data_IF_204489695075
#
_entry.id   IF_204489695075
#
_cell.length_a   1.000
_cell.length_b   1.000
_cell.length_c   1.000
_cell.angle_alpha   90.00
_cell.angle_beta   90.00
_cell.angle_gamma   90.00
#
_symmetry.space_group_name_H-M   'P 1'
#
loop_
_entity.id
_entity.type
_entity.pdbx_description
1 polymer ?
#
# COMPACT_ATOMS: atom_id res chain seq x y z
N UNK A 1 18.79 22.68 18.91
CA UNK A 1 17.32 22.36 19.39
C UNK A 1 18.10 21.20 20.49
N UNK A 2 18.81 20.84 21.97
CA UNK A 2 18.95 19.90 21.98
C UNK A 2 18.62 18.62 22.43
N UNK A 3 17.20 19.28 22.94
CA UNK A 3 16.44 17.56 22.85
C UNK A 3 16.06 16.75 21.55
N UNK A 4 15.66 17.56 20.64
CA UNK A 4 14.82 16.94 19.51
C UNK A 4 15.53 15.17 19.11
N UNK A 5 16.83 14.88 19.28
CA UNK A 5 17.35 13.72 18.64
C UNK A 5 16.97 12.40 19.74
N UNK A 6 17.05 12.98 20.81
CA UNK A 6 16.92 12.35 21.88
C UNK A 6 14.75 11.94 21.57
N UNK A 7 14.33 13.34 21.91
CA UNK A 7 12.73 12.34 21.86
C UNK A 7 12.35 11.43 19.97
N UNK A 8 13.04 11.91 19.20
CA UNK A 8 12.95 11.20 17.69
C UNK A 8 13.33 9.54 18.30
N UNK A 9 14.32 9.39 18.77
CA UNK A 9 15.16 8.56 19.57
C UNK A 9 13.40 7.78 20.16
N UNK A 10 13.18 8.05 21.24
CA UNK A 10 12.44 8.02 21.63
C UNK A 10 11.18 7.33 21.04
N UNK A 11 10.29 8.46 20.69
CA UNK A 11 9.77 8.06 19.51
C UNK A 11 9.80 6.81 18.78
N UNK A 12 10.53 6.60 18.30
CA UNK A 12 11.08 5.24 17.58
C UNK A 12 10.99 4.11 17.92
N UNK A 13 11.59 4.13 19.64
CA UNK A 13 11.26 2.85 20.14
C UNK A 13 9.93 3.08 20.59
N UNK A 14 9.18 4.03 20.31
CA UNK A 14 7.94 3.53 21.51
C UNK A 14 6.48 3.03 20.64
N UNK A 15 7.26 3.77 19.05
CA UNK A 15 6.64 3.11 17.58
C UNK A 15 6.84 1.73 17.83
N UNK A 16 7.98 1.13 17.73
CA UNK A 16 8.59 -0.43 17.55
C UNK A 16 8.19 -1.18 18.45
N UNK A 17 8.36 -0.72 19.99
CA UNK A 17 7.06 -1.10 21.07
C UNK A 17 5.56 -1.49 20.95
N UNK A 18 5.06 -0.39 20.46
CA UNK A 18 3.61 -0.52 19.90
C UNK A 18 3.17 -1.77 18.72
N UNK A 19 4.36 -1.51 18.03
CA UNK A 19 3.88 -2.24 16.92
C UNK A 19 4.12 -3.82 17.18
N UNK A 20 5.45 -4.49 18.22
CA UNK A 20 5.02 -5.44 18.89
C UNK A 20 4.36 -5.82 19.92
N UNK A 21 3.66 -5.30 20.98
CA UNK A 21 2.70 -4.87 21.54
C UNK A 21 0.73 -4.67 21.60
N UNK A 22 1.10 -3.68 21.12
CA UNK A 22 -0.03 -2.75 20.63
C UNK A 22 -0.51 -2.71 19.46
N UNK A 23 0.05 -3.68 18.01
CA UNK A 23 -0.13 -3.40 17.04
C UNK A 23 -1.61 -3.00 16.44
N UNK A 24 -2.88 -3.52 17.11
CA UNK A 24 -4.20 -3.21 16.83
C UNK A 24 -4.48 -1.63 16.65
N UNK A 25 -3.45 -1.07 17.85
CA UNK A 25 -3.77 0.58 18.60
C UNK A 25 -3.16 1.29 17.52
N UNK A 26 -1.64 0.40 16.82
CA UNK A 26 -0.96 1.59 16.38
C UNK A 26 -0.84 1.23 15.25
N UNK A 27 -1.30 0.65 14.09
CA UNK A 27 -2.38 0.24 12.64
C UNK A 27 -3.15 1.16 12.19
N UNK A 28 -4.10 1.86 13.50
CA UNK A 28 -5.04 2.92 13.12
C UNK A 28 -4.79 4.16 12.46
N UNK A 29 -5.37 3.97 11.50
CA UNK A 29 -4.91 5.38 10.15
C UNK A 29 -4.60 6.63 10.81
N UNK A 30 -5.52 7.16 11.79
CA UNK A 30 -5.24 8.32 12.73
C UNK A 30 -4.38 8.78 13.60
N UNK A 31 -3.67 6.96 14.13
CA UNK A 31 -2.42 7.01 14.74
C UNK A 31 -1.22 6.94 13.72
N UNK A 32 -1.38 5.70 12.96
CA UNK A 32 -0.11 5.44 12.39
C UNK A 32 0.04 6.82 11.22
N UNK A 33 -0.59 7.61 10.56
CA UNK A 33 -0.24 8.41 9.63
C UNK A 33 0.68 9.76 10.26
N UNK A 34 -0.20 10.04 11.40
CA UNK A 34 0.29 11.49 11.80
C UNK A 34 2.13 11.06 12.45
N UNK A 35 2.08 10.21 13.05
CA UNK A 35 3.34 9.22 13.82
C UNK A 35 4.70 9.05 12.43
N UNK A 36 3.66 8.67 11.49
CA UNK A 36 5.08 8.32 10.78
C UNK A 36 5.79 9.49 9.44
N UNK A 37 4.61 10.48 9.29
CA UNK A 37 4.96 11.87 9.10
C UNK A 37 5.62 12.39 10.29
N UNK A 38 5.58 12.51 11.07
CA UNK A 38 6.49 13.12 12.31
C UNK A 38 8.05 12.38 12.51
N UNK A 39 8.16 11.20 11.97
CA UNK A 39 9.35 10.20 12.15
C UNK A 39 10.07 10.46 10.59
N UNK A 40 9.50 10.71 9.73
CA UNK A 40 9.95 11.21 7.97
C UNK A 40 10.76 12.90 8.24
N UNK A 41 10.34 13.78 8.95
CA UNK A 41 10.76 14.90 9.12
C UNK A 41 11.31 14.74 10.25
N UNK A 42 11.58 13.96 11.37
CA UNK A 42 12.27 14.04 12.48
C UNK A 42 13.84 13.82 11.93
N UNK A 43 13.56 12.43 11.72
CA UNK A 43 15.04 11.87 11.21
C UNK A 43 15.94 13.19 10.23
N UNK A 44 15.60 13.53 9.27
CA UNK A 44 16.48 13.64 8.35
C UNK A 44 16.99 14.93 9.18
N UNK A 45 15.88 15.48 9.84
CA UNK A 45 16.42 17.23 10.76
C UNK A 45 17.16 17.11 11.49
N UNK A 46 17.18 15.61 12.61
CA UNK A 46 17.91 14.85 13.86
C UNK A 46 19.75 14.74 13.05
N UNK A 47 19.29 13.85 11.96
CA UNK A 47 20.66 13.89 11.47
C UNK A 47 21.55 14.60 10.82
N UNK A 48 20.57 15.94 10.54
CA UNK A 48 21.46 17.23 9.91
C UNK A 48 21.95 18.22 11.77
N UNK A 49 21.25 18.12 12.68
CA UNK A 49 21.44 18.70 13.98
C UNK A 49 22.93 18.06 14.12
N UNK A 50 22.49 16.44 14.19
CA UNK A 50 23.80 16.06 14.95
C UNK A 50 25.04 15.86 13.58
N UNK A 51 25.35 16.07 12.44
CA UNK A 51 26.40 16.35 11.39
C UNK A 51 27.03 17.53 11.70
N UNK A 52 26.40 18.79 11.89
CA UNK A 52 26.74 20.05 11.93
C UNK A 52 27.39 20.13 13.16
N UNK A 53 27.07 19.61 14.49
CA UNK A 53 27.72 19.25 15.48
C UNK A 53 28.60 18.69 15.77
N UNK A 54 29.16 17.76 14.63
CA UNK A 54 30.21 17.08 14.30
C UNK A 54 30.12 15.50 15.21
N UNK A 55 29.43 15.18 15.40
CA UNK A 55 28.72 14.02 16.50
C UNK A 55 28.06 13.21 15.31
N UNK A 56 29.22 12.39 14.98
CA UNK A 56 29.22 11.38 13.99
C UNK A 56 28.73 10.16 14.35
N UNK A 57 28.94 9.48 15.49
CA UNK A 57 28.33 8.38 15.85
C UNK A 57 27.04 8.19 16.31
N UNK A 58 26.43 9.53 16.54
CA UNK A 58 24.69 9.63 16.76
C UNK A 58 24.26 9.76 15.39
N UNK A 59 24.91 10.84 14.46
CA UNK A 59 24.28 10.91 12.84
C UNK A 59 24.26 9.82 12.46
N UNK A 60 25.22 8.66 12.46
CA UNK A 60 25.55 7.61 11.78
C UNK A 60 24.03 6.31 12.05
N UNK A 61 23.93 6.29 13.62
CA UNK A 61 22.47 5.52 13.79
C UNK A 61 21.68 6.56 13.79
N UNK A 62 21.38 7.84 13.44
CA UNK A 62 20.10 8.37 12.54
C UNK A 62 20.13 7.99 11.28
N UNK A 63 21.07 8.06 10.52
CA UNK A 63 21.08 7.53 9.03
C UNK A 63 21.03 5.96 9.09
N UNK A 64 21.15 5.19 9.64
CA UNK A 64 20.78 3.50 9.80
C UNK A 64 19.17 3.86 10.17
N UNK A 65 18.99 4.55 11.17
CA UNK A 65 17.44 4.27 11.14
C UNK A 65 16.49 4.53 10.31
N UNK A 66 17.18 5.61 9.37
CA UNK A 66 16.61 6.46 8.38
C UNK A 66 16.00 5.45 7.16
N UNK A 67 17.33 4.85 6.92
CA UNK A 67 17.29 3.66 5.32
C UNK A 67 16.83 2.56 6.17
N UNK A 68 16.66 1.52 7.37
CA UNK A 68 15.65 0.85 7.67
C UNK A 68 14.11 1.47 7.72
N UNK A 69 13.88 2.47 8.30
CA UNK A 69 12.94 3.28 7.66
C UNK A 69 12.17 2.90 6.13
N UNK A 70 13.08 3.47 5.32
CA UNK A 70 12.66 3.34 4.08
C UNK A 70 12.39 2.14 3.39
N UNK A 71 13.46 1.31 3.39
CA UNK A 71 13.69 -0.16 3.40
C UNK A 71 12.49 -0.77 4.10
N UNK A 72 11.73 -0.45 5.29
CA UNK A 72 10.57 -1.34 6.01
C UNK A 72 9.46 -0.97 4.92
N UNK A 73 8.93 0.46 4.96
CA UNK A 73 8.09 1.22 3.78
C UNK A 73 7.98 0.41 2.97
N UNK A 74 9.13 0.24 1.79
CA UNK A 74 9.28 -0.39 0.44
C UNK A 74 8.59 -1.62 0.46
N UNK A 75 9.34 -2.49 1.37
CA UNK A 75 9.05 -3.73 1.97
C UNK A 75 7.72 -4.03 1.74
N UNK A 76 6.89 -3.48 2.61
CA UNK A 76 5.06 -3.17 3.01
C UNK A 76 4.86 -2.90 1.90
N UNK A 77 4.90 -1.38 0.95
CA UNK A 77 4.42 -1.30 -0.39
C UNK A 77 4.34 -2.72 -0.94
N UNK A 78 5.69 -3.53 -1.44
CA UNK A 78 5.57 -4.72 -2.28
C UNK A 78 4.97 -5.73 -1.81
N UNK A 79 5.17 -5.97 -0.59
CA UNK A 79 4.13 -7.08 -0.15
C UNK A 79 2.35 -6.90 0.11
N UNK A 80 2.44 -5.89 -0.60
CA UNK A 80 1.04 -5.23 -0.34
C UNK A 80 0.76 -5.40 -1.43
N UNK A 81 1.48 -5.10 -2.72
CA UNK A 81 0.96 -5.25 -3.95
C UNK A 81 1.19 -6.63 -4.43
N UNK A 82 1.88 -7.51 -4.15
CA UNK A 82 1.79 -8.49 -4.07
C UNK A 82 0.46 -9.56 -3.86
N UNK A 83 0.17 -9.11 -2.21
CA UNK A 83 -0.88 -9.47 -2.12
C UNK A 83 -2.53 -9.12 -2.65
N UNK A 84 -2.40 -7.93 -2.94
CA UNK A 84 -3.98 -7.49 -4.45
C UNK A 84 -3.38 -8.12 -5.30
N UNK A 85 -2.33 -8.23 -5.95
CA UNK A 85 -2.10 -8.57 -7.33
C UNK A 85 -2.16 -10.20 -7.27
N UNK A 86 -1.86 -11.24 -6.27
CA UNK A 86 -2.73 -12.17 -6.25
C UNK A 86 -3.93 -12.56 -5.83
N UNK A 87 -5.00 -11.88 -5.09
CA UNK A 87 -6.40 -11.93 -5.40
C UNK A 87 -7.04 -11.92 -6.70
N UNK A 88 -7.50 -13.28 -7.04
CA UNK A 88 -8.26 -13.32 -8.50
C UNK A 88 -8.96 -12.50 -9.42
N UNK A 89 -8.50 -11.66 -10.52
CA UNK A 89 -8.87 -11.11 -11.45
C UNK A 89 -10.75 -11.16 -11.05
N UNK A 90 -11.45 -9.86 -10.77
CA UNK A 90 -12.24 -9.43 -10.64
C UNK A 90 -13.55 -10.32 -12.25
N UNK A 91 -14.09 -11.35 -12.11
CA UNK A 91 -14.13 -11.88 -12.98
C UNK A 91 -15.20 -11.88 -13.34
N UNK A 92 -16.20 -10.74 -13.18
CA UNK A 92 -17.90 -10.38 -13.21
C UNK A 92 -18.22 -9.67 -14.62
N UNK A 93 -17.39 -9.20 -14.94
CA UNK A 93 -18.04 -8.43 -16.85
C UNK A 93 -18.09 -9.06 -17.94
N UNK A 94 -17.93 -10.45 -18.06
CA UNK A 94 -17.59 -11.02 -19.53
C UNK A 94 -18.72 -11.97 -19.09
N UNK A 95 -19.78 -12.12 -19.49
CA UNK A 95 -20.81 -13.33 -19.90
C UNK A 95 -19.96 -14.60 -20.75
N UNK A 96 -19.42 -14.87 -19.70
CA UNK A 96 -18.44 -16.02 -20.41
C UNK A 96 -18.74 -16.78 -21.43
N UNK A 97 -18.34 -15.66 -22.81
CA UNK A 97 -19.16 -16.12 -24.28
C UNK A 97 -19.19 -17.32 -24.77
N UNK A 98 -18.58 -18.62 -24.06
CA UNK A 98 -18.56 -19.89 -24.50
C UNK A 98 -19.52 -20.47 -23.74
N UNK A 99 -19.69 -20.33 -22.35
CA UNK A 99 -20.63 -20.85 -21.09
C UNK A 99 -22.44 -20.24 -22.16
N UNK A 100 -22.49 -18.95 -22.42
CA UNK A 100 -23.73 -18.59 -23.12
C UNK A 100 -23.72 -18.96 -24.46
N UNK A 101 -22.97 -19.48 -25.36
CA UNK A 101 -23.13 -20.09 -26.61
C UNK A 101 -23.05 -21.95 -25.79
N UNK A 102 -23.22 -22.63 -24.99
CA UNK A 102 -23.68 -23.61 -24.37
C UNK A 102 -25.23 -23.88 -24.43
N UNK A 103 -25.97 -22.80 -23.91
CA UNK A 103 -26.99 -22.31 -24.03
C UNK A 103 -27.83 -22.41 -25.26
N UNK A 104 -26.94 -22.05 -26.11
CA UNK A 104 -28.01 -22.16 -27.65
C UNK A 104 -27.46 -22.96 -28.89
N UNK A 105 -25.99 -23.53 -28.63
CA UNK A 105 -25.78 -24.61 -29.51
C UNK A 105 -25.73 -25.95 -29.20
N UNK A 106 -25.70 -26.42 -27.86
CA UNK A 106 -25.59 -27.92 -27.01
C UNK A 106 -26.92 -28.56 -27.68
N UNK A 107 -26.94 -29.94 -27.56
CA UNK A 107 -28.12 -30.56 -28.03
C UNK A 107 -28.61 -31.10 -26.43
N UNK A 108 -27.83 -31.78 -25.67
CA UNK A 108 -28.09 -31.86 -24.29
C UNK A 108 -29.02 -31.13 -23.00
N UNK A 109 -29.97 -31.57 -22.86
CA UNK A 109 -30.96 -30.61 -22.17
C UNK A 109 -29.85 -30.59 -20.99
N UNK A 110 -29.65 -31.36 -20.21
CA UNK A 110 -29.19 -31.71 -18.67
C UNK A 110 -27.59 -30.61 -18.96
N UNK A 111 -26.52 -30.51 -20.18
CA UNK A 111 -25.93 -29.84 -19.89
C UNK A 111 -26.08 -28.23 -20.13
N UNK A 112 -27.45 -27.92 -20.30
CA UNK A 112 -27.52 -26.41 -20.58
C UNK A 112 -28.06 -26.45 -19.50
N UNK A 113 -28.90 -26.95 -18.78
CA UNK A 113 -29.23 -26.38 -17.44
C UNK A 113 -28.00 -26.34 -15.92
N UNK A 114 -26.82 -26.95 -16.29
CA UNK A 114 -25.58 -27.20 -15.36
C UNK A 114 -24.93 -25.64 -15.53
N UNK A 115 -25.43 -25.30 -17.16
CA UNK A 115 -24.48 -24.00 -17.29
C UNK A 115 -25.30 -22.64 -16.94
N UNK A 116 -26.82 -22.96 -17.41
CA UNK A 116 -27.65 -21.59 -16.49
C UNK A 116 -27.72 -21.58 -15.09
N UNK A 117 -27.57 -22.78 -14.42
CA UNK A 117 -27.52 -22.87 -12.92
C UNK A 117 -25.81 -22.08 -12.80
N UNK A 118 -24.95 -22.33 -13.50
CA UNK A 118 -23.52 -21.96 -13.22
C UNK A 118 -23.53 -20.30 -13.60
N UNK A 119 -24.05 -20.14 -14.75
CA UNK A 119 -24.28 -18.37 -15.02
C UNK A 119 -25.36 -17.91 -14.24
N UNK A 120 -26.27 -18.56 -13.34
CA UNK A 120 -27.06 -17.93 -11.92
C UNK A 120 -26.20 -17.53 -10.88
N UNK A 121 -25.37 -18.74 -10.22
CA UNK A 121 -24.71 -18.69 -9.50
C UNK A 121 -23.60 -17.22 -9.44
N UNK A 122 -23.07 -16.95 -10.18
CA UNK A 122 -22.04 -16.29 -10.80
C UNK A 122 -22.51 -14.56 -10.85
N UNK A 123 -24.00 -14.39 -11.61
CA UNK A 123 -24.09 -13.39 -12.28
C UNK A 123 -25.65 -12.62 -11.74
N UNK A 124 -26.12 -14.23 -11.21
CA UNK A 124 -27.60 -13.70 -9.85
C UNK A 124 -28.62 -14.01 -11.65
N UNK A 125 -28.84 -13.63 -12.78
CA UNK A 125 -29.54 -14.07 -14.10
C UNK A 125 -30.28 -15.11 -14.04
N UNK A 126 -31.21 -15.48 -14.39
CA UNK A 126 -32.16 -16.93 -14.45
C UNK A 126 -31.94 -16.44 -16.15
N UNK A 127 -31.15 -17.32 -16.67
CA UNK A 127 -31.02 -17.34 -18.38
C UNK A 127 -32.40 -18.18 -18.69
N UNK A 128 -32.53 -17.86 -19.85
CA UNK A 128 -33.20 -19.28 -20.75
C UNK A 128 -33.34 -19.86 -21.54
N UNK A 129 -32.72 -21.42 -21.72
CA UNK A 129 -32.58 -22.05 -22.93
C UNK A 129 -33.38 -22.24 -23.86
N UNK A 130 -33.08 -22.91 -24.59
CA UNK A 130 -33.45 -23.50 -25.86
C UNK A 130 -34.07 -25.07 -25.70
N UNK A 131 -34.95 -25.51 -25.16
CA UNK A 131 -35.12 -26.86 -25.13
C UNK A 131 -35.19 -28.05 -26.23
N UNK A 132 -35.38 -28.81 -26.28
CA UNK A 132 -35.41 -29.97 -27.30
C UNK A 132 -36.35 -29.83 -28.24
N UNK A 133 -37.95 -29.62 -27.77
CA UNK A 133 -38.53 -29.23 -28.24
C UNK A 133 -39.03 -27.71 -28.84
N UNK A 134 -37.98 -26.97 -28.77
CA UNK A 134 -37.92 -25.63 -29.57
C UNK A 134 -38.41 -24.49 -29.02
N UNK A 135 -38.84 -24.93 -27.43
CA UNK A 135 -39.49 -23.71 -26.81
C UNK A 135 -38.44 -23.47 -25.76
N UNK A 136 -38.52 -22.09 -25.27
CA UNK A 136 -38.04 -21.63 -24.40
C UNK A 136 -37.89 -21.58 -23.02
N UNK A 137 -37.20 -22.37 -22.27
CA UNK A 137 -37.68 -22.88 -20.91
C UNK A 137 -35.94 -21.63 -20.07
N UNK A 138 -37.11 -21.23 -18.92
CA UNK A 138 -36.45 -19.86 -18.00
C UNK A 138 -35.94 -21.31 -16.84
N UNK A 139 -35.16 -21.24 -16.06
CA UNK A 139 -34.67 -21.95 -15.32
C UNK A 139 -35.09 -21.46 -14.26
N UNK A 140 -36.04 -22.10 -13.24
CA UNK A 140 -36.61 -21.58 -11.72
C UNK A 140 -35.35 -22.12 -10.96
N UNK A 141 -34.48 -21.04 -10.42
CA UNK A 141 -33.39 -21.24 -9.40
C UNK A 141 -33.76 -22.00 -7.97
N UNK A 142 -33.07 -22.86 -7.84
CA UNK A 142 -33.43 -23.71 -6.52
C UNK A 142 -32.44 -22.85 -5.11
N UNK A 143 -33.25 -23.26 -3.90
CA UNK A 143 -32.54 -22.37 -2.94
C UNK A 143 -30.94 -22.57 -2.76
N UNK A 144 -31.01 -23.60 -2.99
CA UNK A 144 -29.08 -24.44 -3.28
C UNK A 144 -28.52 -23.28 -4.04
N UNK A 145 -29.03 -22.85 -5.76
CA UNK A 145 -28.76 -22.22 -6.50
C UNK A 145 -28.59 -20.66 -5.95
N UNK A 146 -29.00 -19.99 -4.97
CA UNK A 146 -29.40 -19.00 -4.48
C UNK A 146 -28.50 -18.61 -3.04
N UNK A 147 -28.68 -19.66 -2.83
CA UNK A 147 -27.21 -19.50 -1.47
C UNK A 147 -25.78 -19.20 -2.07
N UNK A 148 -25.83 -20.47 -3.69
CA UNK A 148 -24.53 -20.10 -3.94
C UNK A 148 -23.98 -18.88 -4.69
N UNK A 149 -24.91 -18.62 -5.17
CA UNK A 149 -24.93 -17.02 -5.78
C UNK A 149 -24.75 -16.07 -4.49
N UNK A 150 -25.18 -16.26 -3.47
CA UNK A 150 -24.86 -14.79 -2.29
C UNK A 150 -23.61 -14.99 -1.93
N UNK A 151 -23.35 -16.79 -1.57
CA UNK A 151 -21.68 -16.22 -1.11
C UNK A 151 -20.80 -15.93 -2.13
N UNK A 152 -20.49 -16.72 -3.62
CA UNK A 152 -20.41 -15.99 -4.46
C UNK A 152 -19.97 -14.25 -4.66
N UNK A 153 -21.33 -13.84 -4.36
CA UNK A 153 -21.30 -12.24 -4.23
C UNK A 153 -20.70 -11.70 -2.91
N UNK A 154 -20.73 -12.20 -1.84
CA UNK A 154 -20.67 -12.04 -1.27
C UNK A 154 -18.87 -12.15 -1.02
N UNK A 155 -18.03 -13.31 -1.42
CA UNK A 155 -16.41 -13.30 -1.63
C UNK A 155 -16.11 -12.20 -2.84
N UNK A 156 -16.91 -12.44 -3.68
CA UNK A 156 -16.02 -11.05 -4.80
C UNK A 156 -16.70 -10.01 -4.18
N UNK A 157 -17.89 -9.54 -3.43
CA UNK A 157 -17.60 -8.10 -2.77
C UNK A 157 -16.45 -7.93 -1.58
N UNK A 158 -16.10 -9.13 -1.00
CA UNK A 158 -15.01 -9.44 0.23
C UNK A 158 -13.36 -9.12 -1.05
N UNK A 159 -13.29 -9.72 -1.99
CA UNK A 159 -12.21 -9.56 -2.89
C UNK A 159 -12.02 -7.75 -3.65
N UNK A 160 -12.91 -7.21 -3.54
CA UNK A 160 -13.21 -6.12 -4.29
C UNK A 160 -13.09 -5.29 -3.72
N UNK A 161 -13.16 -5.44 -2.10
CA UNK A 161 -13.20 -4.42 -1.50
C UNK A 161 -11.75 -4.40 -0.92
N UNK A 162 -10.70 -5.94 -0.89
CA UNK A 162 -9.64 -6.02 -0.29
C UNK A 162 -8.67 -5.37 -1.15
N UNK A 163 -9.24 -5.74 -2.30
CA UNK A 163 -8.28 -5.14 -3.62
C UNK A 163 -8.59 -3.27 -3.27
N UNK A 164 -9.49 -3.22 -3.23
CA UNK A 164 -9.86 -1.10 -3.02
C UNK A 164 -9.00 -0.66 -1.72
N UNK A 165 -9.02 -1.66 -0.40
CA UNK A 165 -8.38 -1.38 0.53
C UNK A 165 -6.73 -1.32 0.68
N UNK A 166 -6.09 -2.18 -0.27
CA UNK A 166 -5.10 -2.78 -0.31
C UNK A 166 -4.58 -1.76 -1.26
N UNK A 167 -4.62 -1.38 -2.80
CA UNK A 167 -4.26 0.00 -3.21
C UNK A 167 -4.44 1.44 -2.50
N UNK A 168 -5.59 1.55 -1.92
CA UNK A 168 -5.12 2.50 -0.98
C UNK A 168 -4.10 2.73 0.08
N UNK A 169 -3.75 1.47 0.36
CA UNK A 169 -2.47 1.66 1.90
C UNK A 169 -1.37 1.51 0.91
N UNK A 170 -1.27 1.11 -0.68
CA UNK A 170 0.04 1.16 -1.56
C UNK A 170 0.34 2.99 -1.64
N UNK A 171 -0.97 3.42 -1.92
CA UNK A 171 -0.78 4.95 -2.40
C UNK A 171 -0.21 5.43 -1.24
N UNK A 172 -0.87 5.69 -0.35
CA UNK A 172 -0.13 6.20 1.28
C UNK A 172 1.20 6.03 1.95
N UNK A 173 1.36 4.39 1.00
CA UNK A 173 3.11 4.22 1.88
C UNK A 173 3.83 4.62 0.59
N UNK A 174 3.21 4.82 -0.83
CA UNK A 174 4.31 5.77 -1.79
C UNK A 174 4.11 7.38 -1.33
N UNK A 175 3.25 7.69 -0.70
CA UNK A 175 3.39 9.10 -0.43
C UNK A 175 3.72 9.27 0.73
N UNK A 176 4.03 8.49 1.91
CA UNK A 176 4.73 8.59 3.04
C UNK A 176 6.24 8.57 2.28
N UNK A 177 7.26 7.56 1.49
CA UNK A 177 8.02 7.58 0.80
C UNK A 177 8.36 8.71 0.17
N UNK A 178 7.73 9.30 -0.47
CA UNK A 178 7.79 10.52 -1.33
C UNK A 178 8.11 11.77 -0.11
N UNK A 179 7.14 11.83 0.37
CA UNK A 179 8.08 12.69 1.77
C UNK A 179 9.41 12.32 2.34
N UNK A 180 9.72 11.34 2.53
CA UNK A 180 11.01 10.83 2.85
C UNK A 180 11.96 11.14 2.60
N UNK A 181 11.58 11.11 0.57
CA UNK A 181 13.28 11.59 0.18
C UNK A 181 12.76 12.95 -0.29
N UNK A 182 11.47 13.71 -0.50
CA UNK A 182 11.63 15.38 -0.35
C UNK A 182 12.13 15.98 0.73
N UNK A 183 11.80 15.43 2.06
CA UNK A 183 12.77 16.23 2.96
C UNK A 183 14.29 15.99 2.98
N UNK A 184 14.47 14.55 2.77
CA UNK A 184 16.10 14.32 3.06
C UNK A 184 16.56 15.33 1.11
N UNK A 185 16.12 15.24 0.60
CA UNK A 185 16.50 16.03 -0.45
C UNK A 185 16.39 17.26 -0.57
N UNK A 186 15.44 17.48 0.33
CA UNK A 186 15.38 19.35 0.38
C UNK A 186 16.71 20.27 1.55
N UNK A 187 16.47 18.92 2.54
CA UNK A 187 17.60 18.96 3.90
C UNK A 187 18.79 18.81 2.71
N UNK A 188 19.52 18.11 2.18
CA UNK A 188 20.99 17.72 1.62
C UNK A 188 20.81 19.00 0.64
N UNK A 189 20.13 19.66 -0.65
CA UNK A 189 20.27 21.29 -0.95
C UNK A 189 20.72 21.82 -0.04
N UNK A 190 20.04 22.46 0.67
CA UNK A 190 19.72 23.66 1.98
C UNK A 190 21.79 22.74 2.88
N UNK A 191 21.85 22.04 2.67
CA UNK A 191 23.70 21.72 3.13
C UNK A 191 24.71 22.13 2.04
N UNK A 192 24.28 21.86 1.10
CA UNK A 192 25.06 22.01 -0.22
C UNK A 192 25.45 23.84 -0.50
N UNK A 193 24.16 24.50 -0.81
CA UNK A 193 24.19 25.82 -0.60
C UNK A 193 24.41 26.78 0.76
N UNK A 194 23.81 26.07 2.19
CA UNK A 194 24.64 27.21 3.12
C UNK A 194 25.83 27.01 3.92
N UNK A 195 26.32 25.69 3.40
CA UNK A 195 27.44 25.47 4.00
C UNK A 195 28.76 25.98 2.78
N UNK A 196 28.97 26.36 2.39
CA UNK A 196 29.52 27.26 0.71
C UNK A 196 30.11 28.26 1.63
N UNK A 197 28.87 29.47 2.21
CA UNK A 197 29.66 30.40 2.16
C UNK A 197 30.32 30.45 3.35
N UNK A 198 30.23 29.86 4.10
CA UNK A 198 30.88 29.40 5.74
C UNK A 198 32.47 29.17 5.30
N UNK A 199 32.42 28.16 4.94
CA UNK A 199 33.97 27.61 4.40
C UNK A 199 34.89 28.65 3.89
N UNK A 200 34.04 29.39 2.64
CA UNK A 200 34.61 30.24 1.65
C UNK A 200 35.12 31.42 2.73
N UNK A 201 34.36 32.19 3.72
CA UNK A 201 34.75 33.10 4.21
C UNK A 201 36.34 32.44 5.55
N UNK A 202 36.04 31.65 5.78
CA UNK A 202 36.65 30.78 6.68
C UNK A 202 38.04 30.62 6.22
N UNK A 203 38.35 29.98 4.84
CA UNK A 203 39.62 30.06 4.18
C UNK A 203 39.72 31.15 3.55
N UNK A 204 39.14 32.19 3.10
CA UNK A 204 39.08 33.89 3.20
C UNK A 204 39.94 34.40 4.05
N UNK A 205 39.52 34.11 5.21
CA UNK A 205 40.26 34.87 6.70
C UNK A 205 42.05 34.25 6.85
N UNK A 206 41.74 32.99 6.40
CA UNK A 206 43.20 32.30 6.98
C UNK A 206 43.98 32.66 6.05
N UNK A 207 43.72 33.11 4.71
CA UNK A 207 44.74 33.83 3.66
C UNK A 207 45.01 35.08 3.95
N UNK A 208 43.86 36.03 4.37
CA UNK A 208 44.09 37.38 5.11
C UNK A 208 45.13 37.38 5.92
N UNK A 209 45.03 36.77 7.11
CA UNK A 209 45.82 36.49 8.30
C UNK A 209 47.01 35.84 8.28
N UNK A 210 47.37 35.64 6.93
CA UNK A 210 48.73 35.00 6.46
C UNK A 210 49.69 35.62 5.44
N UNK A 211 49.08 37.04 5.10
CA UNK A 211 49.51 37.91 4.81
C UNK A 211 49.98 39.21 5.63
N UNK A 212 51.69 39.31 5.96
CA UNK A 212 52.25 40.42 6.66
C UNK A 212 51.99 41.40 6.44
#
# INVERSE_FOLDING_TARGET
>A
MKLLPFITLLLWFAIAFCYLFFRDFLLQPYIKFPVLIALSIFMPVCLWELTTKKNRIYASVFAVLFIFNIAFLSFHAYRTYAYVASLEPYKNQILDRKLAQVLTSEKNEASKIKVAKTLFATHGVALSYKSEDGKAKAIIPSNEDEIAYYTNKMNNTRISLAKKWGMIAIDETLILLAIHVLVFSGLLCFLVIYERPKNLNAAQKSITNRIP
#
